data_IF_225991794488
#
_entry.id   IF_225991794488
#
_cell.length_a   1.000
_cell.length_b   1.000
_cell.length_c   1.000
_cell.angle_alpha   90.00
_cell.angle_beta   90.00
_cell.angle_gamma   90.00
#
_symmetry.space_group_name_H-M   'P 1'
#
loop_
_entity.id
_entity.type
_entity.pdbx_description
1 polymer ?
#
# COMPACT_ATOMS: atom_id res chain seq x y z
N UNK A 1 -13.85 -5.47 -9.23
CA UNK A 1 -14.05 -5.61 -8.59
C UNK A 1 -12.72 -5.39 -7.74
N UNK A 2 -12.62 -4.67 -6.77
CA UNK A 2 -11.45 -4.38 -6.00
C UNK A 2 -10.13 -5.35 -5.60
N UNK A 3 -8.84 -5.29 -5.04
CA UNK A 3 -8.12 -6.29 -4.80
C UNK A 3 -6.64 -6.06 -3.98
N UNK A 4 -6.83 -5.77 -3.27
CA UNK A 4 -5.66 -4.78 -2.31
C UNK A 4 -4.75 -5.48 -0.91
N UNK A 5 -3.35 -5.61 -1.06
CA UNK A 5 -2.49 -6.24 -0.15
C UNK A 5 -1.95 -4.76 0.80
N UNK A 6 -2.24 -4.88 1.83
CA UNK A 6 -1.87 -3.44 2.74
C UNK A 6 -0.96 -3.56 3.83
N UNK A 7 0.44 -3.44 3.59
CA UNK A 7 1.58 -3.80 4.13
C UNK A 7 1.78 -2.37 5.13
N UNK A 8 1.81 -3.09 6.69
CA UNK A 8 1.87 -1.67 7.35
C UNK A 8 3.07 -0.75 7.77
N UNK A 9 3.83 -1.55 7.22
CA UNK A 9 5.46 -1.30 7.52
C UNK A 9 6.66 -2.77 6.92
N UNK A 10 7.80 -2.29 7.31
CA UNK A 10 8.97 -2.90 7.30
C UNK A 10 10.03 -2.87 6.13
N UNK A 11 11.13 -2.97 5.92
CA UNK A 11 12.05 -3.14 5.07
C UNK A 11 12.54 -4.45 3.71
N UNK A 12 11.80 -4.15 2.61
CA UNK A 12 11.81 -5.13 2.07
C UNK A 12 13.37 -5.32 1.32
N UNK A 13 14.65 -4.61 1.67
CA UNK A 13 15.86 -4.77 1.82
C UNK A 13 16.27 -6.16 2.56
N UNK A 14 15.68 -5.74 3.83
CA UNK A 14 16.09 -6.77 4.94
C UNK A 14 15.23 -8.36 4.72
N UNK A 15 14.26 -8.17 4.08
CA UNK A 15 13.50 -9.08 4.05
C UNK A 15 12.59 -9.71 4.92
N UNK A 16 11.98 -8.74 5.68
CA UNK A 16 11.23 -8.28 6.90
C UNK A 16 9.99 -8.30 6.41
N UNK A 17 9.56 -8.16 5.15
CA UNK A 17 7.69 -8.51 4.90
C UNK A 17 8.02 -10.09 3.90
N UNK A 18 9.04 -10.64 3.73
CA UNK A 18 9.02 -12.02 2.75
C UNK A 18 8.03 -13.12 2.80
N UNK A 19 7.27 -13.31 4.06
CA UNK A 19 6.12 -13.96 3.69
C UNK A 19 4.68 -13.20 2.79
N UNK A 20 4.82 -12.27 3.42
CA UNK A 20 4.18 -11.13 2.45
C UNK A 20 4.33 -11.00 1.34
N UNK A 21 5.65 -11.04 0.81
CA UNK A 21 5.62 -10.67 -0.76
C UNK A 21 5.45 -12.24 -1.55
N UNK A 22 5.92 -13.26 -0.76
CA UNK A 22 5.84 -14.32 -1.27
C UNK A 22 4.57 -14.47 -1.81
N UNK A 23 3.66 -14.12 -0.82
CA UNK A 23 1.97 -14.31 -1.16
C UNK A 23 1.45 -13.55 -1.93
N UNK A 24 1.96 -12.49 -2.45
CA UNK A 24 1.81 -11.64 -3.19
C UNK A 24 2.25 -11.85 -4.88
N UNK A 25 3.41 -13.00 -4.87
CA UNK A 25 4.16 -13.43 -5.75
C UNK A 25 3.68 -14.41 -6.27
N UNK A 26 2.78 -14.95 -5.33
CA UNK A 26 2.30 -16.44 -5.86
C UNK A 26 0.80 -16.01 -6.26
N UNK A 27 0.49 -15.26 -5.96
CA UNK A 27 -1.18 -14.38 -6.25
C UNK A 27 -0.81 -13.84 -8.22
N UNK A 28 -0.12 -13.29 -8.05
CA UNK A 28 0.52 -12.26 -9.57
C UNK A 28 1.28 -13.80 -10.75
N UNK A 29 1.43 -15.06 -10.00
CA UNK A 29 1.94 -15.67 -10.81
C UNK A 29 0.86 -16.66 -11.15
N UNK A 30 -0.41 -17.01 -10.17
CA UNK A 30 -2.03 -17.15 -10.89
C UNK A 30 -2.41 -16.66 -11.52
N UNK A 31 -2.54 -15.37 -11.25
CA UNK A 31 -2.75 -13.99 -12.63
C UNK A 31 -2.51 -14.10 -13.84
N UNK A 32 -1.02 -14.30 -14.14
CA UNK A 32 -0.19 -14.83 -15.37
C UNK A 32 -0.32 -15.91 -15.73
N UNK A 33 -0.80 -17.44 -15.16
CA UNK A 33 -1.11 -18.62 -16.00
C UNK A 33 0.28 -19.03 -16.23
N UNK A 34 0.55 -19.57 -17.23
CA UNK A 34 1.58 -20.03 -18.11
C UNK A 34 3.02 -19.03 -18.18
N UNK A 35 2.55 -17.59 -18.73
CA UNK A 35 3.71 -16.82 -18.83
C UNK A 35 4.37 -16.42 -17.26
N UNK A 36 5.37 -15.86 -17.58
CA UNK A 36 6.35 -15.01 -16.46
C UNK A 36 5.48 -13.85 -16.00
N UNK A 37 4.82 -14.28 -14.70
CA UNK A 37 4.02 -12.51 -13.91
C UNK A 37 5.21 -11.40 -13.99
N UNK A 38 4.30 -10.79 -13.88
CA UNK A 38 5.07 -9.22 -14.38
C UNK A 38 4.57 -8.17 -13.30
N UNK A 39 5.43 -7.39 -12.34
CA UNK A 39 5.09 -6.79 -11.27
C UNK A 39 5.48 -5.10 -11.47
N UNK A 40 4.83 -4.30 -11.82
CA UNK A 40 4.90 -2.82 -12.14
C UNK A 40 5.14 -2.09 -10.61
N UNK A 41 5.84 -1.41 -10.51
CA UNK A 41 6.38 -0.67 -8.75
C UNK A 41 6.39 1.04 -8.90
N UNK A 42 5.45 1.48 -8.63
CA UNK A 42 5.31 2.95 -8.22
C UNK A 42 6.05 3.28 -7.16
N UNK A 43 7.30 3.81 -7.40
CA UNK A 43 8.02 4.28 -6.24
C UNK A 43 7.76 5.83 -6.14
N UNK A 44 6.57 6.14 -6.03
CA UNK A 44 6.27 7.90 -6.06
C UNK A 44 6.42 8.74 -4.94
N UNK A 45 5.74 7.81 -3.91
CA UNK A 45 5.94 8.38 -2.72
C UNK A 45 7.36 8.83 -2.05
N UNK A 46 8.16 7.94 -2.42
CA UNK A 46 9.79 7.85 -2.28
C UNK A 46 10.50 9.11 -3.39
N UNK A 47 9.66 9.95 -4.16
CA UNK A 47 10.28 10.94 -5.07
C UNK A 47 10.89 9.70 -6.21
N UNK A 48 10.65 8.59 -6.51
CA UNK A 48 10.98 7.92 -7.57
C UNK A 48 12.57 7.57 -7.47
N UNK A 49 12.43 6.99 -5.85
CA UNK A 49 13.87 6.63 -5.51
C UNK A 49 14.30 5.14 -5.95
N UNK A 50 15.00 5.41 -7.27
CA UNK A 50 15.47 4.31 -8.02
C UNK A 50 16.07 3.01 -6.97
N UNK A 51 16.88 3.44 -6.13
CA UNK A 51 17.52 2.30 -5.12
C UNK A 51 16.34 1.65 -4.74
N UNK A 52 15.58 1.69 -4.58
CA UNK A 52 14.15 1.36 -3.76
C UNK A 52 13.60 0.50 -4.92
N UNK A 53 13.65 0.83 -6.39
CA UNK A 53 13.28 0.22 -6.95
C UNK A 53 14.27 -1.48 -7.62
N UNK A 54 15.46 -0.85 -7.50
CA UNK A 54 16.43 -1.68 -7.08
C UNK A 54 16.16 -3.26 -6.50
N UNK A 55 15.93 -2.48 -5.21
CA UNK A 55 15.88 -3.42 -4.27
C UNK A 55 14.73 -4.39 -4.66
N UNK A 56 13.51 -3.90 -5.02
CA UNK A 56 11.88 -4.62 -5.40
C UNK A 56 12.35 -5.30 -6.59
N UNK A 57 13.42 -4.81 -7.21
CA UNK A 57 13.00 -5.56 -8.68
C UNK A 57 14.75 -6.99 -8.07
N UNK A 58 15.33 -6.61 -7.42
CA UNK A 58 16.60 -7.79 -7.16
C UNK A 58 15.42 -8.83 -6.16
N UNK A 59 14.80 -8.35 -4.82
CA UNK A 59 13.84 -9.12 -4.28
C UNK A 59 13.16 -9.88 -5.22
N UNK A 60 12.08 -9.54 -6.07
CA UNK A 60 10.66 -10.04 -7.06
C UNK A 60 11.75 -10.90 -8.10
N UNK A 61 12.21 -10.16 -8.60
CA UNK A 61 13.13 -11.45 -9.77
C UNK A 61 14.03 -12.28 -9.29
N UNK A 62 14.56 -11.86 -8.23
CA UNK A 62 15.35 -12.64 -7.75
C UNK A 62 15.11 -14.33 -7.26
N UNK A 63 13.87 -13.95 -6.10
CA UNK A 63 13.39 -14.91 -5.44
C UNK A 63 12.45 -15.35 -6.15
N UNK A 64 11.70 -14.51 -6.80
CA UNK A 64 10.24 -15.17 -7.11
C UNK A 64 9.80 -15.39 -8.56
N UNK A 65 11.15 -15.31 -9.11
CA UNK A 65 10.82 -15.22 -11.31
C UNK A 65 10.16 -14.53 -11.45
N UNK A 66 9.59 -12.74 -11.00
CA UNK A 66 8.81 -12.15 -11.60
C UNK A 66 9.47 -10.84 -12.18
N UNK A 67 8.78 -10.41 -13.55
CA UNK A 67 9.36 -9.77 -14.48
C UNK A 67 9.13 -8.77 -13.30
N UNK A 68 9.79 -7.47 -13.27
CA UNK A 68 9.92 -6.22 -12.59
C UNK A 68 9.73 -5.01 -14.23
N UNK A 69 8.98 -4.07 -13.72
CA UNK A 69 8.81 -2.20 -14.29
C UNK A 69 8.41 -1.42 -13.50
N UNK A 70 8.51 0.17 -13.65
CA UNK A 70 8.59 0.84 -13.29
C UNK A 70 8.08 2.43 -13.35
N UNK A 71 7.29 2.75 -12.18
CA UNK A 71 6.01 3.72 -12.82
C UNK A 71 6.70 5.05 -12.76
N UNK A 72 8.06 5.39 -13.21
CA UNK A 72 8.67 6.56 -12.86
C UNK A 72 7.54 8.04 -13.30
N UNK A 73 7.24 9.20 -12.68
CA UNK A 73 6.23 10.06 -12.97
C UNK A 73 7.23 11.89 -12.34
N UNK A 74 8.16 11.49 -11.62
CA UNK A 74 8.61 12.66 -10.56
C UNK A 74 9.93 13.26 -11.88
N UNK A 75 9.60 14.90 -11.46
CA UNK A 75 11.05 15.18 -12.18
C UNK A 75 10.96 14.91 -13.97
N UNK A 76 9.94 14.52 -14.56
CA UNK A 76 9.88 13.70 -16.09
C UNK A 76 9.19 14.19 -16.78
N UNK A 77 9.21 14.31 -18.16
CA UNK A 77 7.82 13.87 -19.05
C UNK A 77 7.22 12.69 -18.85
N UNK A 78 5.71 12.88 -18.91
CA UNK A 78 5.32 11.18 -19.33
C UNK A 78 4.59 11.36 -20.44
N UNK A 79 5.19 10.04 -21.25
CA UNK A 79 4.75 9.28 -21.97
C UNK A 79 3.27 8.92 -22.30
N UNK A 80 1.66 8.74 -22.06
CA UNK A 80 0.81 8.62 -21.50
C UNK A 80 0.50 6.99 -22.27
N UNK A 81 0.87 6.81 -23.47
CA UNK A 81 0.92 5.61 -24.42
C UNK A 81 1.85 4.71 -23.47
N UNK A 82 2.95 4.84 -23.53
CA UNK A 82 3.92 3.94 -22.65
C UNK A 82 3.36 3.82 -21.13
N UNK A 83 3.33 4.86 -20.81
CA UNK A 83 3.05 4.89 -19.11
C UNK A 83 1.35 3.78 -19.23
N UNK A 84 0.69 3.59 -20.22
CA UNK A 84 -0.72 2.98 -20.16
C UNK A 84 -0.52 1.58 -20.24
N UNK A 85 0.56 1.20 -21.28
CA UNK A 85 1.49 0.12 -21.79
C UNK A 85 1.91 -0.89 -20.58
N UNK A 86 2.50 0.50 -19.88
CA UNK A 86 2.95 -0.55 -18.74
C UNK A 86 1.73 -1.59 -17.71
N UNK A 87 1.07 -0.62 -17.22
CA UNK A 87 0.03 -0.96 -16.33
C UNK A 87 -0.90 -2.42 -17.36
N UNK A 88 -0.57 -2.01 -18.10
CA UNK A 88 -1.42 -3.40 -19.01
C UNK A 88 -0.77 -4.84 -18.75
N UNK A 89 0.67 -4.53 -19.09
CA UNK A 89 1.26 -5.39 -18.91
C UNK A 89 1.64 -6.36 -17.95
N UNK A 90 1.28 -5.41 -16.45
CA UNK A 90 1.25 -6.03 -14.83
C UNK A 90 0.06 -6.61 -14.51
N UNK A 91 0.71 -7.66 -13.91
CA UNK A 91 0.02 -8.71 -13.36
C UNK A 91 -0.56 -8.45 -11.52
N UNK A 92 0.16 -7.61 -10.97
CA UNK A 92 0.11 -5.94 -9.84
C UNK A 92 0.87 -4.98 -10.09
N UNK A 93 0.56 -4.25 -9.26
CA UNK A 93 0.80 -3.03 -9.03
C UNK A 93 1.48 -3.11 -7.64
N UNK A 94 2.48 -2.70 -7.46
CA UNK A 94 3.53 -2.40 -6.01
C UNK A 94 3.81 -1.13 -5.89
N UNK A 95 2.46 -0.08 -4.58
CA UNK A 95 3.05 0.56 -4.04
C UNK A 95 3.90 1.54 -3.02
N UNK A 96 4.90 1.66 -3.62
CA UNK A 96 6.20 1.91 -2.34
C UNK A 96 5.50 2.93 -1.44
N UNK A 97 6.22 3.18 -0.25
CA UNK A 97 6.37 4.10 0.74
C UNK A 97 7.35 5.28 0.83
N UNK A 98 6.77 6.16 1.76
CA UNK A 98 7.69 7.32 1.92
C UNK A 98 6.46 8.42 1.89
N UNK A 99 6.31 9.69 1.15
CA UNK A 99 5.30 10.85 1.57
C UNK A 99 4.22 10.41 0.83
N UNK A 100 2.99 9.89 1.65
CA UNK A 100 1.61 9.83 0.53
C UNK A 100 1.12 11.23 0.45
N UNK A 101 1.03 12.19 1.06
CA UNK A 101 0.17 13.44 0.13
C UNK A 101 1.10 13.79 -0.51
N UNK A 102 2.18 13.73 -0.90
CA UNK A 102 2.99 14.41 -1.87
C UNK A 102 2.91 13.52 -3.01
N UNK A 103 2.47 12.03 -3.11
CA UNK A 103 2.29 10.78 -3.89
C UNK A 103 0.87 11.17 -4.54
N UNK A 104 -0.41 11.26 -3.46
CA UNK A 104 -1.44 11.70 -4.63
C UNK A 104 -1.35 13.10 -4.94
N UNK A 105 -0.80 14.02 -4.75
CA UNK A 105 -0.82 15.22 -5.83
C UNK A 105 0.27 14.64 -7.25
N UNK A 106 1.06 14.41 -6.85
CA UNK A 106 1.75 13.69 -8.01
C UNK A 106 1.22 12.70 -9.14
N UNK A 107 0.18 12.04 -8.54
CA UNK A 107 -0.53 11.35 -9.14
C UNK A 107 -1.59 11.85 -10.00
N UNK A 108 -2.18 13.08 -9.30
CA UNK A 108 -3.04 13.63 -9.76
C UNK A 108 -2.54 14.44 -10.97
N UNK A 109 -1.37 15.38 -10.81
CA UNK A 109 -0.34 16.03 -11.83
C UNK A 109 0.10 15.10 -12.93
N UNK A 110 0.73 14.20 -12.97
CA UNK A 110 1.23 13.50 -13.81
C UNK A 110 0.13 12.91 -14.50
N UNK A 111 -1.37 12.42 -14.08
CA UNK A 111 -1.99 11.78 -15.03
C UNK A 111 -1.75 9.97 -14.59
N UNK A 112 -1.65 10.04 -13.51
CA UNK A 112 -1.17 8.51 -13.39
C UNK A 112 -2.76 8.22 -12.59
N UNK A 113 -3.29 9.08 -11.76
CA UNK A 113 -4.34 8.39 -10.86
C UNK A 113 -5.65 7.91 -12.24
N UNK A 114 -5.53 7.93 -13.12
CA UNK A 114 -6.78 7.28 -13.83
C UNK A 114 -6.31 6.04 -14.18
N UNK A 115 -5.02 5.37 -14.59
CA UNK A 115 -4.52 4.51 -14.47
C UNK A 115 -4.96 3.62 -13.59
N UNK A 116 -4.08 4.19 -11.88
CA UNK A 116 -4.34 3.50 -10.96
C UNK A 116 -5.68 3.14 -10.34
N UNK A 117 -6.68 3.95 -10.67
CA UNK A 117 -8.10 4.06 -10.58
C UNK A 117 -8.76 2.75 -11.35
N UNK A 118 -8.20 2.85 -12.58
CA UNK A 118 -8.82 1.67 -13.67
C UNK A 118 -7.86 0.40 -13.65
N UNK A 119 -7.08 0.24 -13.27
CA UNK A 119 -6.63 -0.78 -12.18
C UNK A 119 -7.13 -1.49 -11.30
N UNK A 120 -7.63 -0.38 -9.96
CA UNK A 120 -8.32 -1.02 -9.06
C UNK A 120 -10.01 -1.16 -9.24
N UNK A 121 -10.31 -0.88 -9.85
CA UNK A 121 -11.80 -1.21 -10.44
C UNK A 121 -11.61 -2.06 -11.52
N UNK A 122 -11.22 -2.16 -11.92
CA UNK A 122 -10.52 -4.04 -12.95
C UNK A 122 -10.00 -5.16 -11.70
N UNK A 123 -9.91 -4.74 -10.74
CA UNK A 123 -9.53 -5.63 -9.77
C UNK A 123 -8.31 -6.99 -10.51
N UNK A 124 -7.42 -6.01 -10.91
CA UNK A 124 -5.86 -6.17 -10.36
C UNK A 124 -5.34 -5.80 -9.02
N UNK A 125 -4.85 -6.93 -8.58
CA UNK A 125 -4.08 -7.05 -7.51
C UNK A 125 -3.20 -5.92 -7.24
N UNK A 126 -3.31 -4.88 -5.90
CA UNK A 126 -2.82 -4.03 -5.76
C UNK A 126 -1.83 -3.83 -4.45
N UNK A 127 -0.81 -4.58 -4.25
CA UNK A 127 0.15 -4.12 -3.04
C UNK A 127 0.56 -2.54 -2.66
N UNK A 128 0.70 -2.56 -1.38
CA UNK A 128 1.17 -1.19 -0.96
C UNK A 128 1.46 -1.60 0.40
N UNK A 129 2.95 -0.35 0.35
CA UNK A 129 3.70 -0.40 1.88
C UNK A 129 3.57 0.59 2.29
N UNK A 130 3.19 0.87 3.60
CA UNK A 130 3.46 2.49 4.59
C UNK A 130 2.25 3.39 3.86
N UNK A 131 2.77 4.69 2.94
CA UNK A 131 2.05 5.13 2.08
C UNK A 131 1.11 4.64 1.29
N UNK A 132 1.57 3.50 0.70
CA UNK A 132 0.99 2.63 -0.05
C UNK A 132 -0.16 1.97 0.17
N UNK A 133 -0.39 1.70 1.48
CA UNK A 133 -0.79 0.73 2.25
C UNK A 133 -2.34 1.69 2.55
N UNK A 134 -2.11 2.85 2.49
CA UNK A 134 -3.08 4.15 3.67
C UNK A 134 -3.96 4.59 2.55
N UNK A 135 -3.28 5.36 1.82
CA UNK A 135 -3.80 6.19 0.69
C UNK A 135 -5.10 5.77 -0.15
N UNK A 136 -5.85 4.40 0.09
CA UNK A 136 -6.88 4.60 -0.37
C UNK A 136 -8.01 4.68 -0.06
N UNK A 137 -8.07 4.80 1.81
CA UNK A 137 -8.78 4.98 2.67
C UNK A 137 -9.41 6.51 2.77
N UNK A 138 -10.22 6.73 3.41
CA UNK A 138 -10.83 8.33 3.68
C UNK A 138 -10.07 9.08 4.57
N UNK A 139 -9.51 8.16 5.48
CA UNK A 139 -8.44 8.94 6.17
C UNK A 139 -7.73 8.45 6.33
N UNK A 140 -6.23 9.00 6.61
CA UNK A 140 -4.88 8.18 6.74
C UNK A 140 -3.98 9.29 7.75
N UNK A 141 -3.49 7.97 8.83
CA UNK A 141 -2.55 9.06 9.65
C UNK A 141 -1.09 9.05 9.05
N UNK A 142 -0.77 9.68 8.98
CA UNK A 142 0.67 10.15 8.70
C UNK A 142 1.34 11.19 8.83
N UNK A 143 2.83 11.20 8.71
CA UNK A 143 3.61 12.51 8.93
C UNK A 143 4.16 13.50 8.17
N UNK A 144 3.16 12.88 6.41
CA UNK A 144 3.60 13.25 5.27
C UNK A 144 4.23 14.79 5.20
N UNK A 145 3.30 15.56 5.98
CA UNK A 145 3.97 17.10 5.68
C UNK A 145 4.78 17.74 6.83
N UNK A 146 5.63 16.88 7.95
CA UNK A 146 6.36 17.04 9.09
C UNK A 146 6.81 15.72 9.36
N UNK A 147 7.94 15.47 8.92
CA UNK A 147 8.43 14.59 9.13
C UNK A 147 8.50 14.34 10.83
N UNK A 148 7.81 12.67 11.07
CA UNK A 148 7.78 12.98 12.65
C UNK A 148 6.26 13.14 13.35
N UNK A 149 5.68 13.95 12.54
CA UNK A 149 4.18 14.81 13.31
C UNK A 149 3.39 14.49 12.43
N UNK A 150 2.68 13.44 13.45
CA UNK A 150 1.53 12.37 12.65
C UNK A 150 0.27 13.00 12.91
N UNK A 151 -0.51 13.35 11.79
CA UNK A 151 -1.96 13.47 11.63
C UNK A 151 -2.89 13.31 10.77
N UNK A 152 -4.01 13.42 11.09
CA UNK A 152 -5.41 12.58 9.71
C UNK A 152 -5.55 13.75 8.48
N UNK A 153 -5.10 12.71 7.55
CA UNK A 153 -5.25 13.77 6.48
C UNK A 153 -5.93 12.87 5.63
N UNK A 154 -6.69 13.23 4.41
CA UNK A 154 -7.60 12.70 3.34
C UNK A 154 -7.17 11.81 2.26
N UNK A 155 -7.36 10.56 2.36
CA UNK A 155 -6.71 9.79 1.58
C UNK A 155 -7.59 10.13 -0.02
N UNK A 156 -7.67 8.90 -0.89
CA UNK A 156 -8.64 8.53 -2.27
C UNK A 156 -10.36 8.30 -1.48
N UNK A 157 -10.42 8.30 -0.23
CA UNK A 157 -11.77 7.45 -0.22
C UNK A 157 -11.96 6.37 -1.30
N UNK A 158 -11.76 5.69 -1.62
CA UNK A 158 -12.02 4.33 -2.21
C UNK A 158 -12.44 3.54 -1.54
N UNK A 159 -11.50 3.39 0.15
CA UNK A 159 -12.37 2.32 1.10
C UNK A 159 -12.72 3.26 1.80
N UNK A 160 -13.94 3.14 2.82
CA UNK A 160 -14.39 4.12 3.82
C UNK A 160 -13.67 3.37 5.05
N UNK A 161 -13.68 4.30 5.83
CA UNK A 161 -12.61 4.05 7.23
C UNK A 161 -11.41 5.13 7.16
N UNK A 162 -10.75 4.59 8.27
CA UNK A 162 -9.46 5.54 8.50
C UNK A 162 -8.79 4.21 8.89
N UNK A 163 -7.21 4.62 8.38
CA UNK A 163 -6.20 3.53 9.07
C UNK A 163 -5.08 4.20 9.37
N UNK A 164 -4.13 3.99 10.42
CA UNK A 164 -2.86 4.03 10.62
C UNK A 164 -1.36 3.14 10.22
N UNK A 165 -0.70 3.33 8.99
CA UNK A 165 0.21 1.75 9.17
C UNK A 165 1.42 2.36 10.40
N UNK A 166 2.30 1.33 10.54
CA UNK A 166 3.23 0.99 11.76
C UNK A 166 2.97 0.87 13.14
N UNK A 167 1.50 0.84 13.27
CA UNK A 167 0.64 0.56 14.25
C UNK A 167 1.28 0.51 15.61
N UNK A 168 2.06 -0.60 15.35
CA UNK A 168 3.42 -0.52 16.97
C UNK A 168 4.04 0.20 17.10
N UNK A 169 3.97 1.09 16.59
CA UNK A 169 5.02 2.51 17.08
C UNK A 169 4.12 3.38 16.86
N UNK A 170 2.86 3.31 16.66
CA UNK A 170 2.34 4.78 16.89
C UNK A 170 0.80 4.08 17.74
N UNK A 171 0.67 3.46 18.05
CA UNK A 171 -0.03 2.35 18.98
C UNK A 171 -0.76 3.59 20.09
N UNK A 172 -0.03 4.30 20.97
CA UNK A 172 -0.08 5.58 22.08
C UNK A 172 -1.15 6.46 21.67
N UNK A 173 -0.83 7.92 20.81
CA UNK A 173 -0.99 7.96 20.06
C UNK A 173 -2.52 8.00 19.31
N UNK A 174 -2.15 7.21 18.29
CA UNK A 174 -3.37 6.89 17.59
C UNK A 174 -4.80 6.20 18.37
N UNK A 175 -4.25 5.33 19.12
CA UNK A 175 -5.25 4.83 20.17
C UNK A 175 -6.19 6.04 21.15
N UNK A 176 -5.91 7.37 21.09
CA UNK A 176 -6.10 8.52 22.18
C UNK A 176 -6.91 8.73 20.80
N UNK A 177 -6.16 9.47 19.97
CA UNK A 177 -7.13 10.20 18.67
C UNK A 177 -8.49 9.38 18.13
N UNK A 178 -8.37 7.86 18.29
CA UNK A 178 -9.54 7.22 18.14
C UNK A 178 -10.51 6.90 18.81
N UNK A 179 -10.13 6.95 20.51
CA UNK A 179 -10.82 7.03 21.03
C UNK A 179 -11.87 8.52 21.50
N UNK A 180 -10.93 9.66 21.54
CA UNK A 180 -11.50 10.98 21.70
C UNK A 180 -12.61 10.97 20.50
N UNK A 181 -12.37 10.70 19.29
CA UNK A 181 -13.12 10.90 18.34
C UNK A 181 -14.22 10.35 18.28
N UNK A 182 -14.13 8.54 19.18
CA UNK A 182 -14.82 7.55 18.98
C UNK A 182 -15.26 7.23 17.82
N UNK A 183 -14.16 6.95 16.97
CA UNK A 183 -13.78 6.55 15.69
C UNK A 183 -13.66 4.55 15.60
N UNK A 184 -13.69 3.95 14.15
CA UNK A 184 -13.78 2.97 13.65
C UNK A 184 -12.54 2.87 13.26
N UNK A 185 -11.58 2.23 13.61
CA UNK A 185 -9.98 2.54 12.86
C UNK A 185 -9.33 1.28 12.34
N UNK A 186 -8.31 1.24 11.35
CA UNK A 186 -7.53 -0.30 10.86
C UNK A 186 -5.95 0.16 11.34
N UNK A 187 -5.08 -0.43 12.63
CA UNK A 187 -3.84 -0.65 12.75
C UNK A 187 -3.26 -2.00 12.30
N UNK A 188 -2.23 -0.90 11.21
CA UNK A 188 -1.56 -2.10 10.57
C UNK A 188 -0.08 -2.21 11.14
N UNK A 189 0.12 -2.96 11.61
CA UNK A 189 1.72 -3.25 12.11
C UNK A 189 2.79 -3.24 11.29
N UNK A 190 3.93 -2.98 11.52
CA UNK A 190 5.31 -3.60 11.12
C UNK A 190 4.85 -4.41 10.43
N UNK A 191 5.31 -5.60 9.35
CA UNK A 191 5.43 -6.68 8.96
C UNK A 191 4.04 -7.29 8.91
N UNK A 192 3.46 -6.93 9.04
CA UNK A 192 2.21 -7.17 8.75
C UNK A 192 0.97 -6.76 7.29
N UNK A 193 0.23 -7.41 6.90
CA UNK A 193 -0.71 -6.88 5.45
C UNK A 193 -2.33 -7.55 5.95
N UNK A 194 -2.99 -6.19 5.75
CA UNK A 194 -4.19 -6.53 5.77
C UNK A 194 -4.73 -6.71 3.91
N UNK A 195 -5.50 -8.02 3.70
CA UNK A 195 -6.19 -8.09 1.97
C UNK A 195 -7.61 -7.71 2.35
N UNK A 196 -7.45 -7.10 1.58
CA UNK A 196 -9.11 -6.04 1.32
C UNK A 196 -9.49 -6.78 0.32
N UNK A 197 -10.66 -6.90 -0.23
CA UNK A 197 -11.56 -7.12 -1.36
C UNK A 197 -12.79 -6.57 -1.33
N UNK A 198 -13.24 -5.76 -2.34
CA UNK A 198 -14.34 -4.48 -2.84
C UNK A 198 -14.22 -3.83 -1.31
N UNK A 199 -13.42 -3.45 -0.81
CA UNK A 199 -13.67 -2.14 0.39
C UNK A 199 -13.70 -3.35 1.83
N UNK A 200 -13.92 -4.50 1.58
CA UNK A 200 -14.42 -5.41 3.05
C UNK A 200 -12.59 -6.08 3.30
N UNK A 201 -12.63 -6.38 4.21
CA UNK A 201 -11.37 -7.34 5.14
C UNK A 201 -11.31 -8.67 4.48
N UNK A 202 -10.32 -9.50 4.42
CA UNK A 202 -10.70 -10.64 4.26
C UNK A 202 -9.97 -11.49 5.07
N UNK A 203 -8.50 -11.25 5.38
CA UNK A 203 -7.56 -12.12 6.19
C UNK A 203 -6.54 -11.10 6.62
N UNK A 204 -5.94 -11.27 7.54
CA UNK A 204 -4.67 -11.13 7.71
C UNK A 204 -3.46 -11.70 7.29
N UNK A 205 -2.03 -11.04 6.97
CA UNK A 205 -0.64 -11.97 6.43
C UNK A 205 0.20 -11.17 7.61
N UNK A 206 0.57 -12.79 7.93
CA UNK A 206 2.41 -11.69 9.12
C UNK A 206 3.35 -12.32 8.64
N UNK A 207 4.35 -12.07 8.70
CA UNK A 207 5.77 -11.95 8.67
C UNK A 207 6.32 -11.60 10.41
N UNK A 208 5.43 -11.89 11.16
CA UNK A 208 6.27 -11.01 12.33
C UNK A 208 5.01 -9.97 13.04
N UNK A 209 4.50 -9.19 12.40
CA UNK A 209 2.84 -7.96 13.17
C UNK A 209 1.81 -8.89 12.69
N UNK A 210 1.05 -8.04 13.50
CA UNK A 210 -0.51 -7.68 13.52
C UNK A 210 -1.22 -7.04 12.91
N UNK A 211 -2.64 -6.97 12.59
CA UNK A 211 -3.61 -6.27 11.82
C UNK A 211 -4.45 -6.08 13.26
N UNK A 212 -5.19 -4.78 13.42
CA UNK A 212 -5.90 -4.62 14.71
C UNK A 212 -7.31 -3.78 13.88
N UNK A 213 -8.11 -4.03 14.12
CA UNK A 213 -9.38 -3.70 14.25
C UNK A 213 -9.58 -2.75 15.30
N UNK A 214 -9.66 -2.01 15.08
CA UNK A 214 -10.04 -0.48 16.59
C UNK A 214 -11.65 -0.42 16.57
N UNK A 215 -12.31 -0.07 17.56
CA UNK A 215 -13.87 0.30 17.87
C UNK A 215 -13.63 0.96 19.09
N UNK A 216 -13.65 2.08 19.14
CA UNK A 216 -14.30 3.18 20.07
C UNK A 216 -15.68 3.87 20.06
N UNK A 217 -16.64 3.17 19.40
CA UNK A 217 -17.81 4.15 18.82
C UNK A 217 -18.74 3.90 20.52
N UNK A 218 -18.19 2.93 21.53
CA UNK A 218 -18.42 2.64 22.65
C UNK A 218 -18.51 3.67 23.60
N UNK A 219 -17.52 4.63 23.85
CA UNK A 219 -16.87 5.04 24.55
C UNK A 219 -15.68 4.62 24.87
N UNK A 220 -15.26 3.29 24.42
CA UNK A 220 -14.30 2.19 25.37
C UNK A 220 -13.77 2.33 23.93
N UNK A 221 -12.10 2.27 24.03
CA UNK A 221 -11.23 1.44 23.01
C UNK A 221 -11.35 -0.07 23.35
N UNK A 222 -11.77 -0.54 21.76
CA UNK A 222 -11.74 -2.02 22.06
C UNK A 222 -10.74 -2.46 21.12
N UNK A 223 -10.15 -3.52 21.06
CA UNK A 223 -8.69 -3.79 20.11
C UNK A 223 -9.26 -5.50 19.37
N UNK A 224 -9.05 -5.78 18.17
CA UNK A 224 -9.61 -7.04 17.87
C UNK A 224 -8.28 -7.40 16.69
N UNK A 225 -7.71 -8.60 16.83
CA UNK A 225 -6.98 -8.71 16.00
C UNK A 225 -7.57 -9.86 15.11
N UNK A 226 -7.60 -9.43 13.69
CA UNK A 226 -7.71 -10.08 12.16
C UNK A 226 -6.86 -11.41 12.30
#
# INVERSE_FOLDING_TARGET
MSRLILIGGGELKNRETLAIDEYIAQEAKKAAGERRAAGLFLPTASHDCMPYYNTFHKVYTGLFDIKTDVALTVNREVDPEKMRGKFEKADFLYIGGGDTVYMLEQWKQSGLLPLIREAFEGGKLIAGLSAGAICWFEEMYSDSVVEGEYHIFPGLGWINGKISPHYDERMLDFDDIVLYNRWCAWGLENNAALEIHNGEPVRSISAGGKIFRLDASSGELKKTVI
#
